data_IF_437705516932
#
_entry.id   IF_437705516932
#
_cell.length_a   1.000
_cell.length_b   1.000
_cell.length_c   1.000
_cell.angle_alpha   90.00
_cell.angle_beta   90.00
_cell.angle_gamma   90.00
#
_symmetry.space_group_name_H-M   'P 1'
#
loop_
_entity.id
_entity.type
_entity.pdbx_description
1 polymer ?
#
# COMPACT_ATOMS: atom_id res chain seq x y z
N UNK A 1 31.60 -8.33 22.52
CA UNK A 1 30.80 -9.13 21.10
C UNK A 1 29.75 -8.03 20.48
N UNK A 2 29.84 -7.01 20.19
CA UNK A 2 28.89 -6.55 19.37
C UNK A 2 28.15 -7.29 18.58
N UNK A 3 26.96 -7.73 19.08
CA UNK A 3 25.68 -8.32 17.93
C UNK A 3 25.55 -7.09 16.78
N UNK A 4 26.05 -7.68 16.16
CA UNK A 4 25.81 -6.57 14.50
C UNK A 4 23.88 -6.91 14.32
N UNK A 5 23.40 -6.02 14.70
CA UNK A 5 22.02 -5.99 14.98
C UNK A 5 21.71 -5.85 13.36
N UNK A 6 21.21 -7.01 12.88
CA UNK A 6 20.63 -7.00 11.15
C UNK A 6 19.12 -5.68 11.70
N UNK A 7 19.83 -5.09 10.15
CA UNK A 7 18.57 -4.10 9.75
C UNK A 7 17.07 -4.74 9.62
N UNK A 8 16.56 -4.03 10.34
CA UNK A 8 15.06 -4.64 10.66
C UNK A 8 14.21 -4.74 9.29
N UNK A 9 13.70 -5.95 8.96
CA UNK A 9 12.43 -5.82 7.44
C UNK A 9 11.73 -5.82 7.99
N UNK A 10 10.63 -4.96 6.93
CA UNK A 10 9.27 -4.99 7.17
C UNK A 10 8.64 -4.73 5.86
N UNK A 11 7.73 -6.23 5.56
CA UNK A 11 6.97 -6.50 4.66
C UNK A 11 5.86 -5.40 4.85
N UNK A 12 5.72 -5.08 3.74
CA UNK A 12 4.30 -4.07 3.80
C UNK A 12 3.62 -4.29 2.97
N UNK A 13 2.34 -4.98 3.13
CA UNK A 13 1.27 -5.35 1.99
C UNK A 13 0.10 -4.66 2.08
N UNK A 14 -0.05 -3.69 0.89
CA UNK A 14 -0.92 -2.49 1.16
C UNK A 14 -1.74 -2.99 -0.27
N UNK A 15 -3.24 -2.23 -0.88
CA UNK A 15 -3.66 -2.18 -1.90
C UNK A 15 -3.70 -0.89 -2.57
N UNK A 16 -3.41 -0.62 -3.57
CA UNK A 16 -2.97 0.43 -4.10
C UNK A 16 -4.10 1.61 -4.66
N UNK A 17 -5.66 1.23 -4.16
CA UNK A 17 -6.77 1.93 -3.85
C UNK A 17 -7.33 1.85 -2.63
N UNK A 18 -6.33 1.51 -1.45
CA UNK A 18 -6.70 1.82 -0.41
C UNK A 18 -6.94 2.85 0.68
N UNK A 19 -8.22 3.42 1.26
CA UNK A 19 -8.06 4.43 1.66
C UNK A 19 -6.79 4.58 3.01
N UNK A 20 -7.16 3.45 3.63
CA UNK A 20 -6.21 3.20 5.15
C UNK A 20 -4.86 3.15 4.62
N UNK A 21 -4.01 2.51 3.32
CA UNK A 21 -3.17 2.71 3.12
C UNK A 21 -2.86 3.73 2.74
N UNK A 22 -3.79 4.69 2.13
CA UNK A 22 -3.67 5.82 1.89
C UNK A 22 -3.25 6.64 3.14
N UNK A 23 -3.99 6.65 4.53
CA UNK A 23 -3.98 7.15 5.59
C UNK A 23 -2.70 7.35 6.57
N UNK A 24 -2.21 5.87 6.20
CA UNK A 24 -0.66 5.21 7.30
C UNK A 24 0.65 5.48 6.16
N UNK A 25 -0.01 5.56 4.76
CA UNK A 25 1.30 5.12 3.89
C UNK A 25 2.98 6.50 4.35
N UNK A 26 2.72 7.37 4.33
CA UNK A 26 3.35 8.37 4.81
C UNK A 26 4.23 8.06 6.16
N UNK A 27 2.95 8.29 7.27
CA UNK A 27 3.39 7.87 8.38
C UNK A 27 4.52 6.80 8.63
N UNK A 28 3.97 5.47 7.98
CA UNK A 28 4.52 4.28 8.18
C UNK A 28 6.25 4.36 7.35
N UNK A 29 6.12 5.09 6.15
CA UNK A 29 7.81 5.37 5.62
C UNK A 29 8.65 5.95 6.10
N UNK A 30 8.22 7.04 7.53
CA UNK A 30 8.49 8.14 8.29
C UNK A 30 8.93 7.31 9.58
N UNK A 31 8.23 6.34 10.01
CA UNK A 31 8.67 5.13 10.86
C UNK A 31 9.78 4.30 10.32
N UNK A 32 10.00 3.84 9.45
CA UNK A 32 10.32 2.91 8.64
C UNK A 32 12.29 3.43 9.00
N UNK A 33 11.96 5.05 8.15
CA UNK A 33 13.36 5.44 8.16
C UNK A 33 13.81 6.35 9.38
N UNK A 34 12.91 6.35 10.49
CA UNK A 34 13.55 6.85 11.53
C UNK A 34 14.10 5.65 12.14
N UNK A 35 13.92 4.51 11.86
CA UNK A 35 14.26 2.80 12.60
C UNK A 35 15.19 2.74 11.73
N UNK A 36 15.62 2.77 10.74
CA UNK A 36 16.74 2.51 9.89
C UNK A 36 16.02 0.95 9.34
N UNK A 37 14.89 0.92 8.91
CA UNK A 37 14.79 -0.34 8.55
C UNK A 37 14.23 -0.17 7.08
N UNK A 38 14.45 -1.90 6.52
CA UNK A 38 14.03 -1.76 5.15
C UNK A 38 12.54 -2.28 4.78
N UNK A 39 12.44 -1.69 4.08
CA UNK A 39 10.60 -1.81 3.57
C UNK A 39 10.46 -2.64 2.42
N UNK A 40 9.97 -4.05 1.88
CA UNK A 40 9.68 -4.82 1.38
C UNK A 40 8.13 -4.09 0.70
N UNK A 41 8.04 -3.34 -0.21
CA UNK A 41 6.97 -2.84 -1.32
C UNK A 41 6.30 -3.70 -1.53
N UNK A 42 5.27 -4.35 -0.92
CA UNK A 42 4.61 -5.68 -1.61
C UNK A 42 2.60 -4.77 -1.68
N UNK A 43 2.62 -4.53 -3.09
CA UNK A 43 1.46 -4.31 -3.31
C UNK A 43 0.63 -5.71 -3.62
N UNK A 44 -0.69 -5.65 -3.21
CA UNK A 44 -1.44 -7.13 -3.70
C UNK A 44 -2.78 -7.07 -3.68
N UNK A 45 -3.30 -8.35 -4.55
CA UNK A 45 -4.74 -7.97 -5.30
C UNK A 45 -5.65 -8.72 -4.08
N UNK A 46 -6.27 -7.47 -2.84
CA UNK A 46 -6.80 -7.99 -1.68
C UNK A 46 -8.02 -8.58 -2.26
N UNK A 47 -8.52 -8.34 -3.05
CA UNK A 47 -9.87 -8.01 -3.35
C UNK A 47 -10.64 -9.87 -4.03
N UNK A 48 -9.35 -9.85 -4.87
CA UNK A 48 -9.39 -11.01 -6.05
C UNK A 48 -8.89 -12.13 -5.26
N UNK A 49 -7.66 -12.10 -3.96
CA UNK A 49 -6.79 -13.27 -4.06
C UNK A 49 -7.11 -13.38 -2.62
N UNK A 50 -6.73 -12.63 -1.72
CA UNK A 50 -6.86 -12.00 0.09
C UNK A 50 -7.89 -12.82 0.52
N UNK A 51 -8.78 -12.03 0.13
CA UNK A 51 -10.37 -12.10 0.72
C UNK A 51 -11.16 -12.60 0.22
N UNK A 52 -11.16 -13.65 -0.47
CA UNK A 52 -11.86 -14.99 -0.74
C UNK A 52 -11.42 -16.24 0.30
N UNK A 53 -10.07 -16.01 0.80
CA UNK A 53 -9.57 -17.11 1.76
C UNK A 53 -9.51 -16.31 3.04
N UNK A 54 -9.61 -15.22 3.32
CA UNK A 54 -9.61 -14.83 4.59
C UNK A 54 -10.61 -14.09 5.41
N UNK A 55 -11.54 -14.29 4.31
CA UNK A 55 -13.23 -13.73 5.07
C UNK A 55 -13.49 -12.47 5.34
N UNK A 56 -12.81 -11.64 4.27
CA UNK A 56 -12.94 -10.11 3.75
C UNK A 56 -13.97 -10.13 2.98
N UNK A 57 -15.05 -9.25 2.98
CA UNK A 57 -15.57 -8.20 2.30
C UNK A 57 -15.15 -7.78 1.06
N UNK A 58 -15.77 -7.17 -0.16
CA UNK A 58 -15.35 -6.18 -1.03
C UNK A 58 -16.96 -4.71 -0.41
N UNK A 59 -16.08 -3.77 -0.58
CA UNK A 59 -17.24 -2.95 -0.14
C UNK A 59 -18.54 -2.80 -0.56
N UNK A 60 -18.80 -3.37 -1.44
CA UNK A 60 -20.06 -2.83 -1.75
C UNK A 60 -21.17 -4.17 -1.26
N UNK A 61 -20.08 -5.87 -0.90
CA UNK A 61 -20.82 -6.37 -0.22
C UNK A 61 -21.05 -6.44 1.81
N UNK A 62 -20.41 -5.67 2.27
CA UNK A 62 -20.45 -5.23 3.45
C UNK A 62 -21.74 -4.44 3.55
N UNK A 63 -22.28 -4.83 5.34
CA UNK A 63 -23.44 -4.50 5.67
C UNK A 63 -23.74 -2.91 5.54
N UNK A 64 -24.88 -2.25 5.23
CA UNK A 64 -25.19 -0.38 5.12
C UNK A 64 -24.49 -0.09 6.39
N UNK A 65 -24.68 -0.50 7.71
CA UNK A 65 -23.72 0.09 8.65
C UNK A 65 -22.81 0.14 8.80
N UNK A 66 -21.80 -0.87 8.26
CA UNK A 66 -20.41 -0.52 8.34
C UNK A 66 -20.02 0.25 6.82
N UNK A 67 -20.48 0.20 5.90
CA UNK A 67 -20.46 0.97 4.78
C UNK A 67 -20.75 2.62 5.33
N UNK A 68 -21.45 2.93 6.07
CA UNK A 68 -21.71 4.43 6.43
C UNK A 68 -20.59 4.47 7.41
N UNK A 69 -20.52 3.61 8.85
CA UNK A 69 -18.99 3.89 9.90
C UNK A 69 -18.09 4.28 8.87
N UNK A 70 -17.44 3.16 7.85
CA UNK A 70 -16.20 3.58 7.11
C UNK A 70 -16.04 5.20 7.16
N UNK A 71 -17.07 5.86 6.12
CA UNK A 71 -17.24 6.84 5.60
C UNK A 71 -16.38 8.23 6.93
N UNK A 72 -17.52 8.14 7.94
CA UNK A 72 -17.36 8.42 9.05
C UNK A 72 -16.03 8.38 9.83
N UNK A 73 -15.63 6.88 9.86
CA UNK A 73 -13.90 7.10 10.00
C UNK A 73 -13.07 7.40 9.12
N UNK A 74 -13.20 7.22 7.79
CA UNK A 74 -12.44 8.02 6.71
C UNK A 74 -12.39 9.62 7.07
N UNK A 75 -13.15 10.51 7.66
CA UNK A 75 -13.26 12.11 7.87
C UNK A 75 -12.76 12.03 8.75
N UNK A 76 -12.98 11.38 10.08
CA UNK A 76 -12.06 11.79 11.42
C UNK A 76 -10.17 11.24 11.24
N UNK A 77 -10.77 10.18 10.31
CA UNK A 77 -8.76 10.02 10.18
C UNK A 77 -8.12 11.08 9.56
N UNK A 78 -8.75 11.97 8.66
CA UNK A 78 -8.44 13.20 7.38
C UNK A 78 -8.06 14.17 8.14
N UNK A 79 -9.48 13.93 9.07
CA UNK A 79 -8.82 15.64 9.50
C UNK A 79 -8.06 15.29 10.95
N UNK A 80 -7.84 14.21 11.68
CA UNK A 80 -6.87 14.41 12.98
C UNK A 80 -5.58 14.00 11.88
N UNK A 81 -5.57 13.39 11.03
CA UNK A 81 -3.80 13.55 10.62
C UNK A 81 -3.65 14.59 9.59
N UNK A 82 -5.01 15.39 9.32
CA UNK A 82 -4.46 16.67 8.64
C UNK A 82 -4.21 15.86 6.87
N UNK A 83 -4.77 14.68 6.66
CA UNK A 83 -4.67 14.26 5.43
C UNK A 83 -5.39 14.74 4.39
N UNK A 84 -5.42 15.39 3.26
CA UNK A 84 -6.58 15.64 2.23
C UNK A 84 -7.11 14.25 1.51
N UNK A 85 -8.61 14.35 1.68
CA UNK A 85 -8.82 12.92 1.50
C UNK A 85 -10.41 12.93 0.97
N UNK A 86 -10.77 12.52 -0.23
CA UNK A 86 -12.32 12.79 -0.07
C UNK A 86 -12.92 11.32 0.30
N UNK A 87 -14.28 11.18 0.69
CA UNK A 87 -14.24 9.93 0.83
C UNK A 87 -15.53 9.51 0.20
N UNK A 88 -15.58 9.90 -0.50
CA UNK A 88 -16.07 9.22 -2.49
C UNK A 88 -15.15 9.83 -3.53
N UNK A 89 -14.54 9.35 -3.87
CA UNK A 89 -13.47 10.00 -4.53
C UNK A 89 -14.31 9.44 -6.23
N UNK A 90 -14.07 10.48 -7.10
CA UNK A 90 -14.83 10.18 -7.92
C UNK A 90 -14.51 8.90 -9.08
N UNK A 91 -13.67 8.52 -8.85
CA UNK A 91 -12.88 6.73 -9.95
C UNK A 91 -12.91 5.94 -8.72
N UNK A 92 -13.71 6.11 -7.14
CA UNK A 92 -13.58 4.93 -6.37
C UNK A 92 -14.89 4.22 -6.70
N UNK A 93 -14.86 2.83 -6.75
CA UNK A 93 -13.71 2.00 -6.70
C UNK A 93 -13.20 1.98 -7.93
N UNK A 94 -12.02 1.69 -8.32
CA UNK A 94 -11.02 1.22 -9.57
C UNK A 94 -10.08 0.33 -9.57
N UNK A 95 -10.03 -0.32 -10.47
CA UNK A 95 -9.26 -1.11 -10.48
C UNK A 95 -7.79 -1.14 -10.15
N UNK A 96 -6.91 -1.71 -9.62
CA UNK A 96 -5.76 -1.41 -9.01
C UNK A 96 -4.46 -2.19 -9.98
N UNK A 97 -4.86 -2.85 -10.16
CA UNK A 97 -3.48 -3.58 -10.98
C UNK A 97 -2.55 -3.37 -11.40
N UNK A 98 -2.78 -2.25 -12.77
CA UNK A 98 -1.85 -1.64 -13.31
C UNK A 98 -1.06 -0.73 -12.22
N UNK A 99 -1.63 -0.41 -11.52
CA UNK A 99 -1.04 0.86 -10.43
C UNK A 99 -0.18 -0.53 -9.50
N UNK A 100 -0.20 -0.99 -9.15
CA UNK A 100 0.41 -1.78 -8.45
C UNK A 100 1.36 -2.63 -9.22
N UNK A 101 1.48 -2.90 -10.41
CA UNK A 101 2.59 -4.07 -11.25
C UNK A 101 3.33 -2.45 -11.30
N UNK A 102 2.90 -1.65 -12.20
CA UNK A 102 4.02 -0.06 -12.07
C UNK A 102 4.86 0.13 -10.83
N UNK A 103 4.09 -0.10 -9.51
CA UNK A 103 4.78 -0.17 -8.18
C UNK A 103 5.96 -1.27 -8.37
N UNK A 104 5.54 -2.32 -8.30
CA UNK A 104 6.14 -3.56 -8.81
C UNK A 104 7.85 -2.93 -9.32
N UNK A 105 7.33 -2.50 -10.82
CA UNK A 105 8.33 -2.38 -12.15
C UNK A 105 9.42 -1.11 -11.20
N UNK A 106 8.71 -0.17 -10.52
CA UNK A 106 9.64 0.74 -9.74
C UNK A 106 10.77 -0.02 -8.64
N UNK A 107 10.45 -0.73 -8.15
CA UNK A 107 10.57 -1.38 -6.81
C UNK A 107 12.03 -2.01 -7.22
N UNK A 108 11.80 -2.75 -8.63
CA UNK A 108 12.60 -3.67 -9.42
C UNK A 108 14.07 -3.10 -10.27
N UNK A 109 13.66 -1.89 -10.53
CA UNK A 109 14.64 -1.42 -11.54
C UNK A 109 15.27 -0.12 -10.39
N UNK A 110 14.37 0.45 -9.55
CA UNK A 110 14.88 1.70 -9.10
C UNK A 110 14.94 1.87 -7.41
N UNK A 111 14.32 0.74 -6.47
CA UNK A 111 14.26 0.09 -5.53
C UNK A 111 13.68 0.66 -4.41
N UNK A 112 13.25 0.49 -3.37
CA UNK A 112 12.24 0.71 -2.42
C UNK A 112 11.67 1.68 -1.80
N UNK A 113 13.05 2.61 -1.74
CA UNK A 113 12.85 4.06 -1.76
C UNK A 113 11.77 5.20 -2.94
N UNK A 114 12.61 4.78 -4.35
CA UNK A 114 11.26 5.02 -5.28
C UNK A 114 10.10 4.85 -5.33
N UNK A 115 9.53 3.00 -5.00
CA UNK A 115 8.50 2.33 -5.03
C UNK A 115 7.69 2.42 -3.99
N UNK A 116 8.07 3.18 -2.62
CA UNK A 116 7.06 3.76 -1.83
C UNK A 116 7.18 5.29 -2.51
N UNK A 117 7.54 5.93 -3.08
CA UNK A 117 7.28 7.16 -3.50
C UNK A 117 6.41 7.55 -4.59
N UNK A 118 6.41 6.32 -5.21
CA UNK A 118 5.15 6.22 -6.40
C UNK A 118 4.15 6.16 -6.26
N UNK A 119 4.19 4.68 -5.03
CA UNK A 119 3.12 4.38 -4.18
C UNK A 119 2.30 5.36 -3.42
N UNK A 120 2.63 6.47 -2.65
CA UNK A 120 2.62 7.28 -2.03
C UNK A 120 1.73 7.92 -3.31
N UNK A 121 2.07 8.91 -4.94
CA UNK A 121 1.28 9.27 -5.47
C UNK A 121 0.13 8.53 -5.90
N UNK A 122 0.17 7.26 -6.45
CA UNK A 122 -0.75 6.46 -6.65
C UNK A 122 -1.78 6.57 -5.70
N UNK A 123 -2.00 6.31 -4.39
CA UNK A 123 -2.73 6.22 -2.99
C UNK A 123 -3.49 7.72 -2.73
N UNK A 124 -2.50 8.85 -2.79
CA UNK A 124 -3.18 10.17 -2.98
C UNK A 124 -4.14 10.82 -4.52
N UNK A 125 -3.07 9.75 -5.29
CA UNK A 125 -4.03 10.13 -6.76
C UNK A 125 -5.26 9.64 -6.43
N UNK A 126 -5.79 8.63 -5.84
CA UNK A 126 -7.40 8.28 -5.68
C UNK A 126 -7.86 9.15 -4.71
N UNK A 127 -7.58 9.34 -3.43
CA UNK A 127 -7.82 9.74 -2.34
C UNK A 127 -7.97 11.32 -1.94
N UNK A 128 -7.46 12.26 -2.80
CA UNK A 128 -6.70 13.39 -2.57
C UNK A 128 -6.98 13.94 -3.86
N UNK A 129 -6.86 13.80 -5.07
CA UNK A 129 -6.69 13.97 -6.35
C UNK A 129 -7.25 13.76 -7.43
N UNK A 130 -8.09 12.58 -7.37
CA UNK A 130 -9.44 12.58 -7.81
C UNK A 130 -8.79 11.88 -8.68
N UNK A 131 -8.02 11.11 -9.51
CA UNK A 131 -7.29 10.61 -10.43
C UNK A 131 -7.66 9.49 -11.05
N UNK A 132 -7.99 8.66 -12.26
CA UNK A 132 -8.27 7.55 -12.69
C UNK A 132 -6.76 6.57 -12.06
N UNK A 133 -6.58 5.40 -11.32
CA UNK A 133 -5.14 5.12 -11.46
C UNK A 133 -5.69 3.60 -12.44
N UNK A 134 -6.48 3.80 -12.99
CA UNK A 134 -6.58 2.15 -13.80
C UNK A 134 -6.48 3.01 -15.72
N UNK A 135 -5.70 4.35 -15.66
CA UNK A 135 -6.14 5.25 -16.79
C UNK A 135 -4.11 5.22 -17.09
N UNK A 136 -3.39 4.59 -18.04
CA UNK A 136 -2.09 4.34 -18.23
C UNK A 136 -1.78 6.33 -18.61
N UNK A 137 -2.35 6.93 -19.02
CA UNK A 137 -2.21 8.12 -19.34
C UNK A 137 -2.12 9.01 -17.63
N UNK A 138 -2.95 8.94 -16.88
CA UNK A 138 -2.59 9.12 -15.12
C UNK A 138 -1.29 8.88 -14.85
N UNK A 139 -1.54 6.96 -15.10
CA UNK A 139 0.89 6.50 -14.93
C UNK A 139 1.22 7.01 -14.80
N UNK A 140 1.35 7.31 -16.40
CA UNK A 140 2.44 8.23 -16.85
C UNK A 140 2.61 9.27 -16.47
N UNK A 141 1.86 10.26 -16.27
CA UNK A 141 1.75 11.56 -15.14
C UNK A 141 2.37 11.39 -14.07
N UNK A 142 2.09 10.10 -13.39
CA UNK A 142 2.15 10.29 -12.19
C UNK A 142 3.99 9.79 -11.96
N UNK A 143 4.67 9.12 -12.52
CA UNK A 143 5.50 8.38 -13.01
C UNK A 143 6.83 10.29 -13.06
N UNK A 144 6.20 11.01 -14.29
CA UNK A 144 6.51 12.36 -14.60
C UNK A 144 6.98 13.06 -13.53
N UNK A 145 5.73 13.36 -12.55
CA UNK A 145 5.80 13.72 -11.40
C UNK A 145 6.79 13.61 -9.95
N UNK A 146 7.10 12.08 -10.64
CA UNK A 146 8.25 11.34 -9.16
C UNK A 146 9.31 11.35 -10.02
N UNK A 147 9.77 12.34 -11.05
CA UNK A 147 10.81 12.34 -12.04
C UNK A 147 11.28 10.89 -12.23
N UNK A 148 10.47 10.23 -12.62
CA UNK A 148 10.30 8.51 -13.04
C UNK A 148 10.68 8.43 -14.55
N UNK A 149 11.30 7.78 -15.06
CA UNK A 149 11.44 7.54 -17.13
C UNK A 149 9.43 6.98 -17.07
N UNK A 150 9.16 7.14 -18.00
CA UNK A 150 7.99 6.77 -18.84
C UNK A 150 8.03 5.10 -19.14
N UNK A 151 8.90 5.02 -19.57
CA UNK A 151 9.46 3.25 -20.16
C UNK A 151 9.10 2.16 -18.74
N UNK A 152 8.97 2.77 -17.24
CA UNK A 152 8.65 1.93 -16.55
C UNK A 152 6.95 1.35 -16.92
N UNK A 153 6.32 2.04 -17.60
CA UNK A 153 4.99 1.69 -17.98
C UNK A 153 5.00 0.13 -18.73
N UNK A 154 6.01 0.07 -20.08
CA UNK A 154 6.04 -1.31 -20.48
C UNK A 154 6.86 -2.07 -19.35
N UNK A 155 7.80 -1.86 -18.40
CA UNK A 155 7.93 -3.01 -17.55
C UNK A 155 7.47 -3.27 -16.66
N UNK A 156 5.89 -2.79 -16.32
CA UNK A 156 4.61 -2.73 -15.48
C UNK A 156 3.93 -3.73 -16.06
N UNK A 157 4.11 -3.84 -17.78
CA UNK A 157 3.17 -4.86 -18.31
C UNK A 157 3.98 -6.32 -18.78
N UNK A 158 5.47 -6.00 -17.93
CA UNK A 158 6.11 -7.36 -17.76
C UNK A 158 5.62 -8.40 -17.41
N UNK A 159 5.96 -9.60 -18.01
CA UNK A 159 5.85 -11.17 -16.72
C UNK A 159 6.46 -10.51 -15.40
N UNK A 160 7.49 -10.82 -15.38
CA UNK A 160 8.53 -10.15 -14.05
C UNK A 160 7.33 -9.33 -13.30
N UNK A 161 6.89 -8.32 -13.60
CA UNK A 161 5.80 -7.59 -12.98
C UNK A 161 4.65 -7.91 -12.14
N UNK A 162 4.39 -9.50 -13.45
CA UNK A 162 2.92 -10.05 -13.15
C UNK A 162 2.69 -10.93 -12.12
N UNK A 163 4.50 -11.59 -12.24
CA UNK A 163 4.86 -12.94 -11.29
C UNK A 163 5.14 -12.21 -10.23
N UNK A 164 5.78 -11.25 -9.78
CA UNK A 164 6.18 -10.37 -8.43
C UNK A 164 4.71 -10.15 -8.02
N UNK A 165 3.24 -9.68 -8.40
CA UNK A 165 2.00 -9.03 -8.28
C UNK A 165 1.35 -10.74 -7.76
N UNK A 166 1.41 -11.71 -7.90
CA UNK A 166 0.90 -12.87 -7.97
C UNK A 166 1.71 -13.48 -6.50
N UNK A 167 3.00 -13.42 -7.00
CA UNK A 167 3.58 -13.93 -5.44
C UNK A 167 3.33 -13.04 -4.63
N UNK A 168 3.33 -11.60 -4.57
CA UNK A 168 3.60 -10.87 -3.16
C UNK A 168 1.71 -11.08 -2.80
N UNK A 169 0.72 -11.30 -3.55
CA UNK A 169 -0.65 -11.84 -2.82
C UNK A 169 -0.57 -13.23 -2.31
N UNK A 170 -0.10 -14.20 -2.88
CA UNK A 170 0.29 -15.45 -2.11
C UNK A 170 1.21 -15.52 -0.99
N UNK A 171 2.08 -14.44 -0.99
CA UNK A 171 2.93 -14.31 0.13
C UNK A 171 1.89 -13.56 1.54
N UNK A 172 1.53 -12.77 1.00
CA UNK A 172 0.03 -12.32 2.16
C UNK A 172 -1.02 -13.00 2.76
N UNK A 173 -1.39 -14.10 1.70
CA UNK A 173 -1.94 -15.21 2.32
C UNK A 173 -1.17 -16.04 3.55
N UNK A 174 0.09 -16.12 2.77
CA UNK A 174 0.88 -17.55 4.02
C UNK A 174 1.48 -16.85 5.03
N UNK A 175 1.71 -15.44 4.89
CA UNK A 175 1.71 -14.89 5.83
C UNK A 175 0.58 -14.80 6.85
N UNK A 176 -0.72 -14.70 6.62
CA UNK A 176 -1.64 -14.90 7.63
C UNK A 176 -2.39 -13.60 7.28
N UNK A 177 -2.11 -12.68 6.29
CA UNK A 177 -2.69 -11.09 6.00
C UNK A 177 -4.11 -11.48 5.11
N UNK A 178 -5.21 -10.54 6.33
CA UNK A 178 -6.57 -10.28 5.65
C UNK A 178 -6.97 -9.05 5.71
N UNK A 179 -5.77 -8.24 5.67
CA UNK A 179 -6.38 -6.87 5.23
C UNK A 179 -5.01 -5.62 4.86
N UNK A 180 -5.86 -4.83 3.98
CA UNK A 180 -4.93 -3.47 3.96
C UNK A 180 -5.03 -2.14 4.80
N UNK A 181 -3.91 -1.47 5.04
CA UNK A 181 -2.12 -2.28 4.90
C UNK A 181 -1.88 -2.88 6.25
N UNK A 182 -1.27 -4.29 5.70
CA UNK A 182 -0.59 -4.66 6.56
C UNK A 182 0.89 -5.11 7.02
N UNK A 183 1.59 -4.98 8.37
CA UNK A 183 2.84 -4.61 8.26
C UNK A 183 3.91 -6.01 8.90
N UNK A 184 4.16 -6.40 8.38
CA UNK A 184 4.71 -7.69 8.84
C UNK A 184 6.76 -8.27 9.18
N UNK A 185 6.49 -7.98 10.54
CA UNK A 185 7.85 -7.99 11.28
C UNK A 185 8.60 -9.15 11.47
N UNK A 186 9.24 -9.82 11.34
CA UNK A 186 9.64 -11.11 11.78
C UNK A 186 8.31 -12.22 11.93
N UNK A 187 7.71 -12.17 10.99
CA UNK A 187 6.14 -12.89 10.94
C UNK A 187 5.20 -12.52 11.91
N UNK A 188 5.72 -11.24 12.84
CA UNK A 188 4.62 -10.71 13.79
C UNK A 188 3.52 -9.78 12.56
N UNK A 189 2.21 -9.73 12.32
CA UNK A 189 1.49 -8.72 12.03
C UNK A 189 0.53 -7.58 12.39
N UNK A 190 0.90 -6.68 12.18
CA UNK A 190 0.09 -5.35 12.45
C UNK A 190 -0.53 -4.95 11.28
N UNK A 191 -2.07 -4.62 11.44
CA UNK A 191 -3.06 -4.65 10.75
C UNK A 191 -3.39 -3.36 10.38
N UNK A 192 -3.38 -2.89 9.65
CA UNK A 192 -3.93 -1.15 9.76
C UNK A 192 -3.12 0.06 10.36
N UNK A 193 -3.79 1.18 9.51
CA UNK A 193 -2.70 2.30 9.96
C UNK A 193 -2.81 3.56 10.80
N UNK A 194 -3.77 2.49 11.86
CA UNK A 194 -3.94 2.99 13.35
C UNK A 194 -3.27 2.12 14.37
N UNK A 195 -2.64 1.15 13.68
CA UNK A 195 -1.49 0.37 14.36
C UNK A 195 0.04 0.72 14.33
N UNK A 196 0.26 1.77 13.49
CA UNK A 196 2.00 2.50 13.74
C UNK A 196 2.44 1.96 14.86
N UNK A 197 1.66 2.76 15.84
CA UNK A 197 2.48 3.57 17.05
C UNK A 197 2.78 1.53 17.56
N UNK A 198 2.40 0.41 17.46
CA UNK A 198 2.96 -0.74 17.44
C UNK A 198 4.32 -1.25 16.74
N UNK A 199 3.68 -0.55 15.57
CA UNK A 199 5.11 -0.69 14.24
C UNK A 199 6.15 -0.30 14.73
N UNK A 200 6.08 0.85 15.52
CA UNK A 200 7.45 1.72 15.80
C UNK A 200 7.56 0.97 17.00
N UNK A 201 6.98 0.46 18.10
CA UNK A 201 7.56 -0.21 19.58
C UNK A 201 8.28 -1.32 18.82
N UNK A 202 7.74 -2.11 17.82
CA UNK A 202 8.51 -3.24 17.33
C UNK A 202 9.46 -3.19 16.86
N UNK A 203 9.42 -2.37 15.92
CA UNK A 203 11.10 -1.60 15.58
C UNK A 203 11.97 -1.20 16.45
N UNK A 204 11.34 -0.24 17.86
CA UNK A 204 12.33 0.40 18.64
C UNK A 204 12.78 -0.62 19.37
N UNK A 205 12.51 -1.97 20.00
CA UNK A 205 12.86 -3.02 20.34
C UNK A 205 13.62 -3.97 19.94
N UNK A 206 14.09 -4.02 18.72
CA UNK A 206 15.61 -4.48 17.72
C UNK A 206 14.62 -6.00 17.14
#
# INVERSE_FOLDING_TARGET
MVRRMSTPTVDYYFAPHSPWSYLGHQRFWDIARRHGASVRVMPVDLGGKVFPVSGGLPLAKRAPQRQAYRLLELQRFSDWLHAPLNPQPRFFPVNPDDAARLIIAVDLKHGGEAAMGIALRVLRGVWAEERNIADEGTLRELLAEAGLPAALIEDAHSQAASERYEAYSQQAIEAGVFGAPSYVIDGEIFWGQDRLDFVERRLAAG
#
